data_IF_755003275091
#
_entry.id   IF_755003275091
#
_cell.length_a   1.000
_cell.length_b   1.000
_cell.length_c   1.000
_cell.angle_alpha   90.00
_cell.angle_beta   90.00
_cell.angle_gamma   90.00
#
_symmetry.space_group_name_H-M   'P 1'
#
loop_
_entity.id
_entity.type
_entity.pdbx_description
1 polymer ?
#
# COMPACT_ATOMS: atom_id res chain seq x y z
N UNK A 1 -37.59 -4.28 64.18
CA UNK A 1 -38.55 -3.02 64.29
C UNK A 1 -38.71 -3.11 62.87
N UNK A 2 -40.35 -3.01 62.81
CA UNK A 2 -41.21 -2.03 62.30
C UNK A 2 -40.53 -2.18 60.54
N UNK A 3 -41.23 -3.10 59.47
CA UNK A 3 -42.56 -2.89 58.50
C UNK A 3 -42.33 -1.53 57.50
N UNK A 4 -42.41 -2.03 56.53
CA UNK A 4 -43.50 -2.43 55.14
C UNK A 4 -43.47 -0.52 54.67
N UNK A 5 -44.41 -0.84 53.28
CA UNK A 5 -44.89 -1.33 52.48
C UNK A 5 -44.71 -0.35 51.07
N UNK A 6 -44.97 -1.12 50.04
CA UNK A 6 -45.41 -0.84 48.76
C UNK A 6 -46.01 0.46 47.88
N UNK A 7 -46.03 0.64 46.72
CA UNK A 7 -46.64 1.47 45.52
C UNK A 7 -46.41 2.38 44.81
N UNK A 8 -46.02 1.35 43.33
CA UNK A 8 -46.29 2.65 42.02
C UNK A 8 -47.47 2.85 42.25
N UNK A 9 -48.65 3.44 41.16
CA UNK A 9 -47.75 3.91 39.72
C UNK A 9 -48.34 5.34 38.88
N UNK A 10 -48.10 5.75 37.77
CA UNK A 10 -48.73 6.57 36.89
C UNK A 10 -49.17 7.91 37.06
N UNK A 11 -49.39 8.53 36.22
CA UNK A 11 -49.93 8.65 34.86
C UNK A 11 -49.73 10.34 34.16
N UNK A 12 -49.07 10.81 32.89
CA UNK A 12 -50.50 11.38 31.81
C UNK A 12 -49.68 13.25 32.28
N UNK A 13 -49.90 13.81 31.22
CA UNK A 13 -50.14 15.39 30.98
C UNK A 13 -49.39 15.84 29.47
N UNK A 14 -50.23 15.20 28.40
CA UNK A 14 -49.86 15.77 26.97
C UNK A 14 -50.40 17.42 27.10
N UNK A 15 -49.94 18.14 26.55
CA UNK A 15 -50.72 19.22 25.45
C UNK A 15 -50.29 19.56 24.32
N UNK A 16 -50.76 19.51 23.12
CA UNK A 16 -51.00 19.68 21.79
C UNK A 16 -51.06 21.51 22.16
N UNK A 17 -51.34 22.00 20.94
CA UNK A 17 -51.06 22.23 19.30
C UNK A 17 -51.10 23.91 19.51
N UNK A 18 -50.71 24.39 18.21
CA UNK A 18 -50.76 25.06 17.27
C UNK A 18 -50.11 25.70 16.03
N UNK A 19 -50.75 26.00 15.21
CA UNK A 19 -50.57 25.87 13.79
C UNK A 19 -50.05 27.45 13.09
N UNK A 20 -48.75 27.85 12.49
CA UNK A 20 -48.74 28.63 11.68
C UNK A 20 -47.59 28.70 10.49
N UNK A 21 -48.49 28.99 9.41
CA UNK A 21 -47.39 29.23 7.96
C UNK A 21 -45.87 30.11 7.96
N UNK A 22 -45.35 29.92 7.51
CA UNK A 22 -44.23 31.12 7.30
C UNK A 22 -42.75 30.18 6.75
N UNK A 23 -42.87 30.73 5.64
CA UNK A 23 -41.84 30.86 4.87
C UNK A 23 -40.38 31.98 5.29
N UNK A 24 -39.28 31.20 5.49
CA UNK A 24 -38.54 32.40 5.67
C UNK A 24 -37.49 31.86 5.34
N UNK A 25 -36.54 32.51 4.31
CA UNK A 25 -35.08 32.48 4.06
C UNK A 25 -34.37 32.64 5.12
N UNK A 26 -33.65 32.00 5.05
CA UNK A 26 -32.63 31.94 6.33
C UNK A 26 -31.49 32.93 5.15
N UNK A 27 -31.18 33.68 5.30
CA UNK A 27 -30.12 34.83 5.07
C UNK A 27 -28.69 34.21 5.31
N UNK A 28 -27.90 33.97 5.59
CA UNK A 28 -26.40 32.82 5.65
C UNK A 28 -25.90 34.10 6.84
N UNK A 29 -26.50 34.34 8.36
CA UNK A 29 -25.44 35.04 9.20
C UNK A 29 -23.71 34.68 9.02
N UNK A 30 -23.11 35.55 8.47
CA UNK A 30 -22.07 35.64 8.39
C UNK A 30 -20.97 35.74 10.09
N UNK A 31 -19.95 34.92 10.42
CA UNK A 31 -19.42 34.35 11.93
C UNK A 31 -19.12 35.54 11.81
N UNK A 32 -18.78 35.41 13.09
CA UNK A 32 -18.44 36.81 14.04
C UNK A 32 -17.02 37.10 14.01
N UNK A 33 -15.80 35.96 13.12
CA UNK A 33 -14.71 36.29 12.90
C UNK A 33 -14.41 37.03 11.42
N UNK A 34 -15.26 37.51 10.85
CA UNK A 34 -15.06 38.02 9.35
C UNK A 34 -15.65 39.36 9.92
N UNK A 35 -15.86 39.93 11.11
CA UNK A 35 -15.80 41.50 11.67
C UNK A 35 -14.34 42.28 11.84
N UNK A 36 -13.17 40.78 11.82
CA UNK A 36 -11.83 41.61 12.76
C UNK A 36 -10.91 41.78 11.24
N UNK A 37 -11.49 41.57 10.07
CA UNK A 37 -10.19 41.73 8.92
C UNK A 37 -10.23 43.35 8.66
N UNK A 38 -9.08 43.51 7.88
CA UNK A 38 -9.03 44.62 7.50
C UNK A 38 -9.67 45.10 6.44
N UNK A 39 -10.05 46.14 6.22
CA UNK A 39 -10.71 46.83 4.21
C UNK A 39 -10.63 46.33 3.45
N UNK A 40 -9.54 45.81 3.00
CA UNK A 40 -8.84 45.35 1.73
C UNK A 40 -9.11 43.95 1.57
N UNK A 41 -9.35 43.05 2.33
CA UNK A 41 -9.72 41.33 2.26
C UNK A 41 -10.85 41.22 2.23
N UNK A 42 -12.17 42.30 2.26
CA UNK A 42 -13.47 42.06 2.63
C UNK A 42 -13.39 42.37 0.83
N UNK A 43 -12.87 42.35 0.35
CA UNK A 43 -13.15 42.95 -1.28
C UNK A 43 -12.72 41.53 -2.18
N UNK A 44 -11.98 41.12 -1.55
CA UNK A 44 -11.48 40.15 -2.06
C UNK A 44 -12.57 38.14 -2.54
N UNK A 45 -13.18 38.82 -0.80
CA UNK A 45 -14.48 37.77 -1.00
C UNK A 45 -15.84 37.33 -1.75
N UNK A 46 -16.00 39.21 -1.78
CA UNK A 46 -16.91 39.82 -2.84
C UNK A 46 -16.95 39.27 -4.68
N UNK A 47 -15.74 39.06 -4.92
CA UNK A 47 -15.68 38.54 -6.03
C UNK A 47 -16.16 37.36 -7.33
N UNK A 48 -15.97 36.57 -6.44
CA UNK A 48 -15.72 35.31 -6.81
C UNK A 48 -17.79 34.22 -7.44
N UNK A 49 -18.64 35.77 -7.19
CA UNK A 49 -19.62 35.04 -7.31
C UNK A 49 -20.89 35.71 -8.22
N UNK A 50 -20.32 35.91 -9.33
CA UNK A 50 -20.84 36.40 -10.31
C UNK A 50 -20.19 35.91 -11.79
N UNK A 51 -20.63 34.64 -11.83
CA UNK A 51 -20.47 34.17 -13.48
C UNK A 51 -21.57 32.64 -13.65
N UNK A 52 -22.49 32.65 -12.68
CA UNK A 52 -23.58 31.50 -13.03
C UNK A 52 -24.64 32.61 -14.41
N UNK A 53 -24.24 32.75 -15.52
CA UNK A 53 -25.45 32.73 -16.02
C UNK A 53 -24.77 32.61 -17.83
N UNK A 54 -24.51 31.87 -19.00
CA UNK A 54 -25.15 32.28 -20.18
C UNK A 54 -24.70 30.96 -21.15
N UNK A 55 -25.45 30.09 -21.35
CA UNK A 55 -25.80 29.49 -22.57
C UNK A 55 -26.49 28.07 -22.60
N UNK A 56 -27.28 28.17 -23.19
CA UNK A 56 -28.53 26.87 -23.54
C UNK A 56 -27.99 26.26 -24.88
N UNK A 57 -28.39 24.99 -24.94
CA UNK A 57 -28.43 24.28 -26.23
C UNK A 57 -27.70 24.42 -27.06
N UNK A 58 -27.07 23.18 -27.94
CA UNK A 58 -26.72 22.78 -29.33
C UNK A 58 -26.54 20.97 -29.33
N UNK A 59 -27.59 20.89 -29.68
CA UNK A 59 -27.65 19.32 -30.15
C UNK A 59 -26.74 18.29 -29.64
N UNK A 60 -27.24 16.95 -30.56
CA UNK A 60 -26.56 15.64 -30.20
C UNK A 60 -26.20 15.23 -31.42
N UNK A 61 -24.71 15.08 -31.24
CA UNK A 61 -24.08 14.26 -32.48
C UNK A 61 -23.10 12.66 -30.85
N UNK A 62 -23.31 11.17 -31.31
CA UNK A 62 -22.43 10.35 -30.94
C UNK A 62 -21.19 10.49 -30.92
N UNK A 63 -20.58 10.50 -29.57
CA UNK A 63 -19.40 10.26 -29.11
C UNK A 63 -18.93 8.65 -29.46
N UNK A 64 -18.49 8.22 -30.41
CA UNK A 64 -17.51 6.78 -30.55
C UNK A 64 -16.46 7.04 -29.39
N UNK A 65 -16.53 5.90 -28.35
CA UNK A 65 -15.74 5.88 -27.37
C UNK A 65 -14.82 4.94 -27.68
N UNK A 66 -14.14 5.58 -28.56
CA UNK A 66 -13.07 4.29 -29.11
C UNK A 66 -11.69 5.11 -29.85
N UNK A 67 -11.19 5.91 -29.93
CA UNK A 67 -9.96 6.54 -29.82
C UNK A 67 -9.29 7.83 -29.38
N UNK A 68 -8.45 7.70 -28.30
CA UNK A 68 -7.72 8.80 -27.83
C UNK A 68 -6.83 8.99 -26.77
N UNK A 69 -6.17 7.63 -26.09
CA UNK A 69 -5.42 7.87 -24.73
C UNK A 69 -4.48 8.96 -24.55
N UNK A 70 -4.42 9.70 -24.28
CA UNK A 70 -3.10 9.88 -23.96
C UNK A 70 -1.69 9.57 -24.26
N UNK A 71 -0.44 10.38 -25.11
CA UNK A 71 0.53 9.66 -25.87
C UNK A 71 1.10 8.98 -24.75
N UNK A 72 1.28 9.38 -23.80
CA UNK A 72 1.98 8.78 -22.25
C UNK A 72 1.57 7.15 -22.14
N UNK A 73 0.15 7.62 -21.86
CA UNK A 73 -0.40 5.98 -21.71
C UNK A 73 0.00 5.11 -23.02
N UNK A 74 -0.62 5.61 -24.12
CA UNK A 74 0.16 4.41 -25.47
C UNK A 74 1.25 3.88 -25.61
N UNK A 75 2.38 4.91 -25.37
CA UNK A 75 3.90 4.09 -24.74
C UNK A 75 4.13 3.46 -23.82
N UNK A 76 3.27 3.51 -22.85
CA UNK A 76 3.36 2.78 -21.82
C UNK A 76 2.55 1.40 -21.97
N UNK A 77 1.20 1.61 -22.71
CA UNK A 77 0.79 0.06 -23.23
C UNK A 77 1.78 -0.94 -23.93
N UNK A 78 2.75 -0.27 -25.01
CA UNK A 78 3.39 -0.76 -25.87
C UNK A 78 4.40 -1.72 -24.96
N UNK A 79 5.49 -0.52 -24.41
CA UNK A 79 6.57 -1.51 -23.62
C UNK A 79 6.36 -2.18 -22.69
N UNK A 80 5.05 -1.70 -22.25
CA UNK A 80 4.32 -3.07 -21.54
C UNK A 80 4.27 -4.63 -22.03
N UNK A 81 3.40 -4.46 -22.83
CA UNK A 81 3.42 -5.54 -24.06
C UNK A 81 4.19 -5.98 -24.38
N UNK A 82 5.71 -5.21 -24.80
CA UNK A 82 6.80 -6.47 -25.63
C UNK A 82 7.54 -6.85 -23.97
N UNK A 83 7.22 -6.09 -22.94
CA UNK A 83 7.70 -7.18 -22.17
C UNK A 83 7.00 -7.97 -21.64
N UNK A 84 6.04 -7.69 -21.46
CA UNK A 84 4.89 -9.39 -21.58
C UNK A 84 5.46 -10.11 -22.21
N UNK A 85 5.42 -9.68 -23.75
CA UNK A 85 5.83 -10.63 -24.97
C UNK A 85 7.27 -11.68 -24.60
N UNK A 86 7.91 -11.19 -24.48
CA UNK A 86 9.29 -11.47 -23.79
C UNK A 86 9.61 -12.14 -22.65
N UNK A 87 8.55 -12.04 -21.66
CA UNK A 87 8.40 -12.93 -20.20
C UNK A 87 7.61 -13.83 -20.93
N UNK A 88 6.53 -14.20 -21.68
CA UNK A 88 5.89 -15.31 -21.87
C UNK A 88 6.46 -16.43 -22.96
N UNK A 89 7.43 -16.00 -23.78
CA UNK A 89 8.48 -16.65 -24.74
C UNK A 89 9.63 -17.31 -23.84
N UNK A 90 9.95 -16.48 -22.51
CA UNK A 90 11.17 -17.06 -21.84
C UNK A 90 10.27 -17.82 -21.22
N UNK A 91 9.27 -17.59 -20.16
CA UNK A 91 8.53 -18.51 -19.13
C UNK A 91 7.91 -19.92 -19.93
N UNK A 92 7.97 -19.86 -21.54
CA UNK A 92 7.25 -21.24 -22.14
C UNK A 92 6.40 -21.62 -20.98
N UNK A 93 6.37 -23.09 -20.73
CA UNK A 93 5.25 -23.55 -20.05
C UNK A 93 4.86 -23.10 -18.15
N UNK A 94 6.32 -22.40 -17.86
CA UNK A 94 5.97 -21.84 -16.60
C UNK A 94 4.89 -20.93 -16.66
N UNK A 95 3.47 -21.06 -15.68
CA UNK A 95 2.61 -20.26 -15.23
C UNK A 95 3.16 -20.45 -13.76
N UNK A 96 2.98 -18.85 -13.23
CA UNK A 96 3.72 -18.59 -11.73
C UNK A 96 2.04 -17.68 -11.12
N UNK A 97 1.21 -18.29 -10.08
CA UNK A 97 0.71 -17.40 -9.47
C UNK A 97 1.24 -16.45 -8.47
N UNK A 98 1.93 -16.92 -7.83
CA UNK A 98 2.60 -15.84 -7.21
C UNK A 98 3.82 -15.00 -7.58
N UNK A 99 3.59 -13.94 -7.21
CA UNK A 99 5.40 -13.05 -7.26
C UNK A 99 5.71 -13.07 -6.14
N UNK A 100 6.92 -12.41 -5.61
CA UNK A 100 7.23 -11.92 -4.32
C UNK A 100 8.23 -10.87 -4.83
N UNK A 101 8.12 -10.21 -4.52
CA UNK A 101 9.19 -8.47 -4.37
C UNK A 101 9.85 -8.62 -3.01
N UNK A 102 11.22 -8.71 -3.47
CA UNK A 102 11.85 -8.44 -2.59
C UNK A 102 12.71 -7.55 -2.08
N UNK A 103 12.59 -6.87 -0.89
CA UNK A 103 13.07 -5.80 -0.57
C UNK A 103 15.25 -6.25 0.09
N UNK A 104 15.20 -5.05 0.59
CA UNK A 104 16.59 -4.84 1.04
C UNK A 104 17.12 -6.30 1.62
N UNK A 105 18.45 -7.11 1.60
CA UNK A 105 18.98 -7.89 2.65
C UNK A 105 17.99 -9.49 2.04
N UNK A 106 16.99 -9.29 1.45
CA UNK A 106 16.03 -10.39 0.76
C UNK A 106 16.56 -11.00 -0.29
N UNK A 107 17.73 -10.71 -1.13
CA UNK A 107 17.82 -10.94 -2.33
C UNK A 107 18.42 -12.72 -2.18
N UNK A 108 18.75 -13.22 -1.60
CA UNK A 108 19.12 -14.55 -1.17
C UNK A 108 18.00 -15.48 -1.59
N UNK A 109 16.94 -15.39 -1.29
CA UNK A 109 15.68 -16.13 -1.13
C UNK A 109 15.74 -16.62 -3.15
N UNK A 110 16.14 -16.02 -3.85
CA UNK A 110 15.84 -16.38 -5.05
C UNK A 110 16.40 -17.34 -5.26
N UNK A 111 18.07 -17.66 -4.41
CA UNK A 111 19.07 -18.73 -4.87
C UNK A 111 18.26 -20.44 -4.36
N UNK A 112 16.87 -19.70 -3.80
CA UNK A 112 16.13 -20.99 -3.21
C UNK A 112 15.18 -21.63 -4.63
N UNK A 113 15.30 -20.65 -5.59
CA UNK A 113 14.49 -21.09 -6.45
C UNK A 113 15.02 -22.36 -7.40
N UNK A 114 14.24 -23.66 -7.89
CA UNK A 114 14.80 -24.54 -8.72
C UNK A 114 14.52 -24.02 -10.29
N UNK A 115 15.21 -24.30 -10.90
CA UNK A 115 14.87 -24.61 -12.38
C UNK A 115 14.79 -22.74 -12.90
N UNK A 116 15.91 -21.90 -11.76
CA UNK A 116 15.63 -20.54 -12.42
C UNK A 116 16.29 -19.82 -14.08
N UNK A 117 15.63 -19.37 -14.08
CA UNK A 117 15.58 -18.28 -14.97
C UNK A 117 15.50 -16.61 -14.51
N UNK A 118 16.82 -16.26 -15.27
CA UNK A 118 17.04 -15.00 -14.64
C UNK A 118 17.08 -13.90 -15.55
N UNK A 119 16.78 -13.14 -15.48
CA UNK A 119 16.29 -12.13 -16.56
C UNK A 119 16.33 -10.70 -15.68
N UNK A 120 17.23 -9.91 -16.63
CA UNK A 120 17.28 -8.30 -15.78
C UNK A 120 16.25 -7.52 -16.23
N UNK A 121 16.26 -6.46 -14.93
CA UNK A 121 15.26 -5.57 -15.33
C UNK A 121 15.23 -4.49 -16.92
N UNK A 122 16.89 -4.65 -17.26
CA UNK A 122 17.60 -3.78 -18.31
C UNK A 122 17.08 -4.41 -19.92
N UNK A 123 16.47 -5.78 -19.51
CA UNK A 123 15.81 -6.40 -20.58
C UNK A 123 15.24 -6.46 -21.03
N UNK A 124 13.88 -5.86 -19.72
CA UNK A 124 12.07 -5.66 -19.95
C UNK A 124 12.19 -3.90 -20.35
N UNK A 125 11.27 -3.67 -21.34
CA UNK A 125 11.02 -2.22 -21.86
C UNK A 125 9.95 -2.13 -20.57
N UNK A 126 10.30 -0.71 -20.47
CA UNK A 126 9.62 -0.21 -18.98
C UNK A 126 9.67 -0.92 -18.10
N UNK A 127 10.48 -1.37 -17.51
CA UNK A 127 11.07 -2.09 -16.29
C UNK A 127 11.91 -0.97 -15.54
N UNK A 128 11.77 -0.94 -14.28
CA UNK A 128 13.00 0.21 -13.59
C UNK A 128 14.36 -0.18 -13.43
N UNK A 129 15.34 0.33 -13.47
CA UNK A 129 16.55 0.46 -13.25
C UNK A 129 17.03 0.49 -11.90
N UNK A 130 17.01 0.10 -11.06
CA UNK A 130 17.26 0.52 -9.28
C UNK A 130 18.75 0.60 -9.56
N UNK A 131 19.11 2.03 -9.19
CA UNK A 131 20.52 2.34 -8.58
C UNK A 131 20.82 1.88 -6.71
N UNK A 132 19.97 1.28 -6.49
CA UNK A 132 20.34 1.04 -4.82
C UNK A 132 21.34 -0.46 -4.34
N UNK A 133 21.98 0.06 -3.78
CA UNK A 133 23.29 -1.09 -3.62
C UNK A 133 21.88 -2.67 -3.07
N UNK A 134 22.10 -3.58 -3.09
CA UNK A 134 21.21 -4.85 -2.46
C UNK A 134 20.31 -5.18 -3.55
N UNK A 135 20.05 -4.25 -4.46
CA UNK A 135 18.81 -4.54 -5.23
C UNK A 135 19.42 -5.09 -6.34
N UNK A 136 19.51 -6.79 -6.87
CA UNK A 136 20.06 -7.40 -8.56
C UNK A 136 19.38 -6.57 -9.37
N UNK A 137 18.44 -6.03 -9.40
CA UNK A 137 17.54 -5.71 -10.75
C UNK A 137 17.05 -6.21 -11.65
N UNK A 138 16.51 -7.95 -11.43
CA UNK A 138 16.27 -9.25 -11.97
C UNK A 138 15.35 -9.60 -11.07
N UNK A 139 14.16 -10.15 -12.28
CA UNK A 139 13.73 -11.08 -12.14
C UNK A 139 13.98 -12.39 -12.78
N UNK A 140 13.74 -13.48 -11.54
CA UNK A 140 14.07 -14.75 -11.25
C UNK A 140 12.54 -15.59 -11.08
N UNK A 141 12.26 -16.87 -12.20
CA UNK A 141 11.22 -17.59 -12.50
C UNK A 141 11.94 -18.71 -12.38
N UNK A 142 11.14 -19.45 -11.80
CA UNK A 142 10.89 -20.60 -11.86
C UNK A 142 10.09 -21.55 -10.24
N UNK A 143 10.51 -22.43 -9.67
CA UNK A 143 10.06 -23.09 -8.53
C UNK A 143 10.38 -23.15 -7.05
N UNK A 144 9.30 -22.46 -6.79
CA UNK A 144 9.99 -22.51 -4.99
C UNK A 144 9.23 -24.33 -4.22
N UNK A 145 10.02 -25.12 -4.46
CA UNK A 145 9.76 -26.53 -4.30
C UNK A 145 9.10 -27.30 -5.12
N UNK A 146 7.80 -27.36 -5.59
CA UNK A 146 7.12 -27.60 -6.75
C UNK A 146 6.32 -26.48 -7.06
N UNK A 147 6.32 -25.58 -6.32
CA UNK A 147 5.08 -24.17 -6.88
C UNK A 147 5.61 -23.45 -7.39
N UNK A 148 4.93 -23.16 -9.01
CA UNK A 148 5.96 -22.00 -10.36
C UNK A 148 5.80 -20.62 -9.31
N UNK A 149 6.89 -19.59 -9.33
CA UNK A 149 7.61 -18.62 -8.58
C UNK A 149 7.73 -17.51 -9.76
N UNK A 150 7.33 -16.07 -9.37
CA UNK A 150 8.13 -15.25 -10.00
C UNK A 150 8.78 -14.55 -8.69
N UNK A 151 10.22 -14.20 -8.45
CA UNK A 151 10.65 -13.31 -7.73
C UNK A 151 11.39 -12.32 -8.27
N UNK A 152 10.58 -11.08 -7.70
CA UNK A 152 11.60 -9.81 -7.88
C UNK A 152 12.67 -9.30 -7.37
N UNK A 153 13.80 -9.58 -7.38
CA UNK A 153 15.19 -9.75 -6.73
C UNK A 153 15.69 -7.59 -7.05
N UNK A 154 14.83 -7.01 -6.32
CA UNK A 154 14.99 -5.60 -6.64
C UNK A 154 13.81 -4.92 -6.39
N UNK A 155 13.86 -4.14 -6.39
CA UNK A 155 12.33 -2.44 -6.39
C UNK A 155 13.57 -1.42 -6.57
N UNK A 156 12.82 -0.15 -6.81
CA UNK A 156 12.40 1.05 -7.00
C UNK A 156 11.87 1.77 -6.27
N UNK A 157 12.36 3.00 -5.38
CA UNK A 157 11.95 3.75 -4.39
C UNK A 157 11.55 5.10 -5.06
N UNK A 158 10.24 5.47 -3.84
CA UNK A 158 9.98 6.48 -4.85
C UNK A 158 10.96 7.51 -4.02
N UNK A 159 11.89 7.71 -2.89
CA UNK A 159 13.07 8.39 -2.73
C UNK A 159 13.57 8.84 -4.11
N UNK A 160 13.98 7.52 -4.96
CA UNK A 160 15.33 8.02 -5.96
C UNK A 160 14.92 9.26 -6.93
N UNK A 161 13.89 9.08 -7.39
CA UNK A 161 13.16 9.36 -8.60
C UNK A 161 12.07 10.51 -8.24
N UNK A 162 11.71 10.93 -6.99
CA UNK A 162 9.86 11.63 -6.28
C UNK A 162 9.39 10.95 -7.21
N UNK A 163 8.87 9.24 -7.98
CA UNK A 163 8.22 9.02 -8.78
C UNK A 163 7.48 7.67 -7.63
N UNK A 164 6.29 7.90 -7.38
CA UNK A 164 5.04 7.03 -6.77
C UNK A 164 4.91 6.12 -7.69
N UNK A 165 5.05 6.19 -8.83
CA UNK A 165 4.21 5.13 -9.73
C UNK A 165 5.57 3.97 -10.52
N UNK A 166 6.55 4.27 -9.90
CA UNK A 166 7.51 3.40 -9.94
C UNK A 166 7.69 1.92 -10.38
N UNK A 167 6.96 1.28 -9.49
CA UNK A 167 6.67 0.20 -9.63
C UNK A 167 5.70 -0.82 -10.49
N UNK A 168 5.02 0.40 -10.89
CA UNK A 168 3.62 -0.14 -11.73
C UNK A 168 3.64 -1.07 -13.55
N UNK A 169 4.70 -0.66 -14.00
CA UNK A 169 4.66 -0.98 -15.04
C UNK A 169 5.18 -2.45 -14.64
N UNK A 170 6.26 -2.99 -13.68
CA UNK A 170 6.56 -4.16 -13.30
C UNK A 170 5.30 -5.53 -12.51
N UNK A 171 4.44 -4.53 -11.87
CA UNK A 171 3.05 -4.83 -11.17
C UNK A 171 2.20 -5.71 -12.50
N UNK A 172 1.88 -4.27 -13.21
CA UNK A 172 1.26 -4.54 -14.03
C UNK A 172 1.36 -5.81 -15.22
N UNK A 173 2.73 -5.61 -15.72
CA UNK A 173 3.17 -7.08 -16.11
C UNK A 173 3.03 -8.69 -15.86
N UNK A 174 3.09 -8.36 -14.01
CA UNK A 174 3.04 -9.94 -13.60
C UNK A 174 1.62 -10.00 -13.58
N UNK A 175 0.68 -9.24 -13.38
CA UNK A 175 -0.98 -9.54 -13.75
C UNK A 175 -0.90 -10.13 -15.21
N UNK A 176 -0.18 -9.49 -16.01
CA UNK A 176 -0.45 -10.02 -17.40
C UNK A 176 0.10 -11.12 -17.88
N UNK A 177 1.17 -11.91 -16.94
CA UNK A 177 1.59 -13.07 -16.66
C UNK A 177 0.50 -14.03 -16.39
N UNK A 178 -0.69 -13.76 -15.47
CA UNK A 178 -1.29 -14.16 -15.27
C UNK A 178 -1.41 -14.44 -13.66
N UNK A 179 -0.72 -13.83 -12.59
CA UNK A 179 0.09 -13.65 -11.65
C UNK A 179 -1.31 -13.44 -11.01
N UNK A 180 -2.03 -14.06 -9.67
CA UNK A 180 -3.04 -13.11 -8.78
C UNK A 180 -2.59 -13.17 -7.51
N UNK A 181 -1.25 -13.56 -7.03
CA UNK A 181 -0.94 -13.22 -5.28
C UNK A 181 0.17 -12.58 -5.74
N UNK A 182 0.21 -11.24 -5.02
CA UNK A 182 1.44 -10.37 -4.92
C UNK A 182 2.32 -10.74 -3.42
N UNK A 183 3.42 -11.05 -3.43
CA UNK A 183 3.81 -11.32 -1.58
C UNK A 183 4.75 -9.75 -1.49
N UNK A 184 4.58 -8.76 -0.72
CA UNK A 184 5.71 -7.76 -1.04
C UNK A 184 6.39 -8.11 0.39
N UNK A 185 7.57 -7.90 0.05
CA UNK A 185 8.60 -8.15 1.48
C UNK A 185 9.37 -6.65 1.68
N UNK A 186 9.49 -5.96 2.59
CA UNK A 186 11.09 -5.00 2.80
C UNK A 186 12.22 -5.22 3.99
N UNK A 187 12.61 -3.94 5.04
CA UNK A 187 13.42 -4.02 5.88
C UNK A 187 12.43 -2.62 6.72
N UNK A 188 12.25 -2.53 7.65
CA UNK A 188 11.61 -1.96 8.65
C UNK A 188 12.26 -1.38 9.99
N UNK A 189 12.07 -0.30 10.50
CA UNK A 189 12.40 -0.15 11.85
C UNK A 189 11.11 -0.38 12.57
N UNK A 190 11.30 -1.12 13.69
CA UNK A 190 10.09 -1.28 14.92
C UNK A 190 9.57 0.15 15.41
N UNK A 191 8.98 -0.14 16.12
CA UNK A 191 8.05 1.04 16.86
C UNK A 191 7.55 0.41 18.21
N UNK A 192 8.26 -1.02 18.33
CA UNK A 192 7.77 -1.88 19.65
C UNK A 192 8.80 -2.70 20.16
N UNK A 193 8.95 -2.50 21.61
CA UNK A 193 10.65 -3.01 22.25
C UNK A 193 10.39 -4.66 22.04
N UNK A 194 9.06 -5.41 22.16
CA UNK A 194 9.35 -6.40 22.12
C UNK A 194 9.43 -7.38 20.32
N UNK A 195 10.06 -6.53 19.49
CA UNK A 195 9.77 -6.80 18.32
C UNK A 195 10.92 -6.51 18.07
N UNK A 196 12.10 -7.17 18.41
CA UNK A 196 14.01 -6.19 17.80
C UNK A 196 14.30 -6.60 16.97
N UNK A 197 15.17 -6.38 16.61
CA UNK A 197 15.59 -5.99 14.78
C UNK A 197 16.43 -8.00 14.95
N UNK A 198 16.01 -8.35 13.86
CA UNK A 198 15.75 -9.60 13.06
C UNK A 198 14.54 -10.69 13.31
N UNK A 199 13.85 -9.54 13.87
CA UNK A 199 12.31 -10.16 14.02
C UNK A 199 11.55 -9.94 12.43
N UNK A 200 10.10 -11.07 12.57
CA UNK A 200 9.56 -10.76 10.92
C UNK A 200 8.03 -10.12 11.81
N UNK A 201 7.62 -9.18 11.39
CA UNK A 201 6.10 -8.83 10.85
C UNK A 201 5.54 -8.83 9.63
N UNK A 202 4.10 -9.92 10.03
CA UNK A 202 3.53 -9.65 9.12
C UNK A 202 2.70 -8.17 8.91
N UNK A 203 2.56 -7.47 7.44
CA UNK A 203 1.63 -6.18 7.69
C UNK A 203 -0.10 -6.88 7.65
N UNK A 204 -0.01 -6.24 8.48
CA UNK A 204 -1.91 -6.59 8.53
C UNK A 204 -3.08 -4.95 8.05
N UNK A 205 -2.23 -4.25 7.70
CA UNK A 205 -3.11 -2.95 7.43
C UNK A 205 -1.78 -1.64 7.27
N UNK A 206 -1.80 -0.79 6.67
CA UNK A 206 -1.01 0.32 6.26
C UNK A 206 -1.25 1.50 6.74
N UNK A 207 -0.34 2.80 6.85
CA UNK A 207 -0.35 4.11 6.95
C UNK A 207 0.48 4.63 5.74
N UNK A 208 -0.47 5.56 4.71
CA UNK A 208 0.42 6.14 4.06
C UNK A 208 0.69 7.41 4.39
N UNK A 209 1.87 7.66 5.09
CA UNK A 209 1.93 9.17 6.02
C UNK A 209 2.81 10.27 4.47
N UNK A 210 3.18 9.40 4.02
CA UNK A 210 4.32 10.36 2.51
C UNK A 210 3.15 11.43 1.86
N UNK A 211 1.95 11.20 1.97
CA UNK A 211 0.95 12.14 1.21
C UNK A 211 0.82 11.22 -0.51
N UNK A 212 1.80 11.11 -0.73
CA UNK A 212 2.09 10.32 -2.20
C UNK A 212 0.78 8.99 -3.02
N UNK A 213 0.58 9.34 -4.29
CA UNK A 213 -0.48 8.11 -4.16
C UNK A 213 0.00 7.91 -6.00
N UNK A 214 0.14 7.00 -5.87
CA UNK A 214 0.73 5.89 -7.16
C UNK A 214 -0.77 6.58 -8.26
N UNK A 215 -1.77 6.38 -7.69
CA UNK A 215 -2.97 6.40 -8.97
C UNK A 215 -3.44 8.40 -9.34
N UNK A 216 -2.30 9.04 -8.56
CA UNK A 216 -2.76 9.95 -9.43
C UNK A 216 -2.17 10.20 -10.57
N UNK A 217 -2.89 11.06 -11.34
CA UNK A 217 -2.83 10.99 -12.92
C UNK A 217 -3.18 9.28 -13.88
N UNK A 218 -4.04 8.76 -13.09
CA UNK A 218 -4.96 7.74 -13.79
C UNK A 218 -6.24 8.44 -14.06
N UNK A 219 -6.32 8.35 -15.39
CA UNK A 219 -8.05 8.98 -16.08
C UNK A 219 -8.93 8.27 -15.60
N UNK A 220 -8.79 6.66 -15.50
CA UNK A 220 -9.84 5.81 -15.69
C UNK A 220 -10.53 5.61 -14.48
N UNK A 221 -11.65 5.13 -14.37
CA UNK A 221 -12.52 5.40 -13.14
C UNK A 221 -12.06 4.05 -11.53
N UNK A 222 -11.41 3.22 -12.43
CA UNK A 222 -10.80 2.31 -12.05
C UNK A 222 -9.61 3.00 -10.73
N UNK A 223 -8.72 3.94 -10.87
CA UNK A 223 -8.28 4.83 -9.76
C UNK A 223 -9.05 4.61 -8.13
N UNK A 224 -10.23 4.39 -8.08
CA UNK A 224 -11.28 4.73 -7.03
C UNK A 224 -11.16 3.14 -6.51
N UNK A 225 -10.00 2.76 -5.94
CA UNK A 225 -9.59 1.49 -5.15
C UNK A 225 -10.38 1.24 -3.80
N UNK A 226 -10.91 0.63 -3.48
CA UNK A 226 -11.15 0.41 -2.15
C UNK A 226 -10.03 -0.28 -1.43
N UNK A 227 -9.53 0.35 0.02
CA UNK A 227 -8.41 -0.42 0.36
C UNK A 227 -8.68 -1.07 1.94
N UNK A 228 -10.08 -1.09 2.25
CA UNK A 228 -10.56 -1.53 3.44
C UNK A 228 -9.94 -3.43 3.41
N UNK A 229 -9.77 -4.05 2.39
CA UNK A 229 -9.13 -5.42 2.32
C UNK A 229 -7.80 -5.58 1.15
N UNK A 230 -7.24 -4.13 1.66
CA UNK A 230 -5.70 -4.25 0.89
C UNK A 230 -5.02 -5.75 1.02
N UNK A 231 -4.64 -6.11 2.78
CA UNK A 231 -4.23 -7.22 2.41
C UNK A 231 -5.25 -7.83 2.83
N UNK A 232 -4.92 -9.36 1.78
CA UNK A 232 -6.00 -10.04 1.95
C UNK A 232 -6.10 -11.31 2.95
N UNK A 233 -7.17 -11.27 3.35
CA UNK A 233 -7.48 -12.26 4.87
C UNK A 233 -6.97 -13.38 4.48
N UNK A 234 -7.09 -14.13 3.89
CA UNK A 234 -6.68 -15.53 3.59
C UNK A 234 -5.39 -15.66 3.93
N UNK A 235 -4.46 -14.97 3.06
CA UNK A 235 -3.24 -14.61 2.78
C UNK A 235 -2.79 -14.66 4.44
N UNK A 236 -3.15 -13.50 5.03
CA UNK A 236 -3.04 -13.05 6.10
C UNK A 236 -3.05 -14.45 7.03
N UNK A 237 -4.07 -14.99 7.15
CA UNK A 237 -4.14 -16.44 7.78
C UNK A 237 -3.09 -17.47 7.75
N UNK A 238 -2.88 -17.74 6.04
CA UNK A 238 -1.59 -18.67 5.46
C UNK A 238 -0.78 -18.75 5.71
N UNK A 239 -0.07 -17.21 5.81
CA UNK A 239 0.74 -16.40 6.27
C UNK A 239 1.68 -17.02 8.39
N UNK A 240 0.22 -17.00 8.95
CA UNK A 240 0.36 -17.34 10.33
C UNK A 240 0.78 -18.93 10.62
N UNK A 241 -0.28 -19.68 9.72
CA UNK A 241 0.16 -21.10 9.57
C UNK A 241 1.28 -21.59 9.43
N UNK A 242 1.97 -21.09 8.40
CA UNK A 242 2.92 -21.24 7.93
C UNK A 242 4.06 -20.78 8.92
N UNK A 243 4.03 -19.83 9.48
CA UNK A 243 5.37 -19.17 10.57
C UNK A 243 4.92 -20.19 11.79
N UNK A 244 3.79 -20.86 11.91
CA UNK A 244 3.64 -22.08 13.29
C UNK A 244 4.13 -23.16 12.79
N UNK A 245 4.08 -23.66 11.51
CA UNK A 245 4.59 -24.82 11.69
C UNK A 245 6.09 -24.83 10.74
N UNK A 246 6.55 -23.62 10.72
CA UNK A 246 8.00 -23.13 10.35
C UNK A 246 8.61 -23.13 12.00
N UNK A 247 7.68 -22.94 13.25
CA UNK A 247 8.32 -22.25 14.62
C UNK A 247 8.90 -21.32 14.61
N UNK A 248 8.51 -20.36 13.73
CA UNK A 248 8.81 -19.40 13.80
C UNK A 248 8.10 -18.24 14.31
N UNK A 249 8.65 -17.60 15.54
CA UNK A 249 7.28 -16.09 15.84
C UNK A 249 7.09 -15.62 14.93
N UNK A 250 6.16 -14.60 14.22
CA UNK A 250 5.43 -13.72 13.72
C UNK A 250 4.88 -13.03 14.22
N UNK A 251 5.68 -11.55 14.12
CA UNK A 251 4.75 -10.77 14.68
C UNK A 251 3.48 -9.77 13.83
N UNK A 252 2.46 -9.14 14.28
CA UNK A 252 1.67 -8.70 13.20
C UNK A 252 2.02 -6.99 14.04
N UNK A 253 1.22 -6.23 12.65
CA UNK A 253 1.21 -4.72 12.84
C UNK A 253 0.90 -3.85 11.75
N UNK A 254 0.60 -2.60 11.69
CA UNK A 254 0.19 -1.53 10.76
C UNK A 254 1.87 -1.03 10.34
N UNK A 255 1.95 -1.09 9.10
CA UNK A 255 3.13 -0.59 8.73
C UNK A 255 2.63 1.10 8.21
N UNK A 256 3.68 1.96 8.68
CA UNK A 256 3.79 3.39 7.83
C UNK A 256 4.72 3.47 6.99
N UNK A 257 4.35 4.13 6.03
CA UNK A 257 5.56 5.25 4.97
C UNK A 257 5.64 6.07 4.99
N UNK A 258 7.24 6.27 4.83
CA UNK A 258 7.30 7.66 4.96
C UNK A 258 8.47 7.55 3.47
N UNK A 259 8.05 8.79 3.03
CA UNK A 259 9.25 9.36 1.55
C UNK A 259 10.78 8.96 1.82
N UNK A 260 11.26 8.68 2.58
CA UNK A 260 12.62 9.08 2.91
C UNK A 260 13.26 9.91 1.89
N UNK A 261 14.47 10.21 1.79
CA UNK A 261 15.55 9.03 1.69
C UNK A 261 16.13 9.03 3.18
N UNK A 262 16.13 10.34 4.08
CA UNK A 262 16.41 10.56 5.55
C UNK A 262 15.92 9.36 6.58
N UNK A 263 16.50 9.20 7.35
CA UNK A 263 15.67 8.41 8.56
C UNK A 263 14.86 9.24 9.38
N UNK A 264 13.98 8.93 10.18
CA UNK A 264 13.18 9.29 10.49
C UNK A 264 13.62 10.14 12.19
N UNK A 265 12.90 11.38 12.53
CA UNK A 265 13.22 12.07 13.68
C UNK A 265 12.64 11.21 14.99
N UNK A 266 13.35 11.28 16.65
CA UNK A 266 12.83 10.84 17.23
C UNK A 266 11.11 10.87 17.59
N UNK A 267 11.06 12.27 16.88
CA UNK A 267 9.38 13.14 17.14
C UNK A 267 8.63 12.59 16.37
N UNK A 268 9.15 12.48 14.79
CA UNK A 268 8.35 11.64 13.86
C UNK A 268 8.15 10.04 14.24
N UNK A 269 8.99 9.27 15.13
CA UNK A 269 8.67 8.16 15.68
C UNK A 269 7.42 8.17 16.76
N UNK A 270 7.47 9.10 17.74
CA UNK A 270 6.58 9.21 18.71
C UNK A 270 5.46 9.81 17.71
N UNK A 271 5.17 10.57 16.70
CA UNK A 271 3.93 10.47 15.86
C UNK A 271 3.63 9.04 15.53
N UNK A 272 4.19 8.51 14.75
CA UNK A 272 4.30 7.52 14.17
C UNK A 272 3.20 6.36 15.18
N UNK A 273 4.13 6.26 16.45
CA UNK A 273 3.23 5.51 17.10
C UNK A 273 2.05 6.29 18.11
N UNK A 274 1.82 7.02 18.47
CA UNK A 274 0.24 7.47 18.48
C UNK A 274 -0.58 7.62 17.48
N UNK A 275 -0.13 7.23 15.85
CA UNK A 275 -1.11 7.05 14.97
C UNK A 275 -1.20 5.69 14.78
N UNK A 276 -0.68 5.26 15.48
CA UNK A 276 -0.85 3.21 15.37
C UNK A 276 -0.12 2.64 14.79
N UNK A 277 1.07 2.73 14.00
CA UNK A 277 1.58 2.24 13.28
C UNK A 277 2.63 1.59 14.36
N UNK A 278 3.41 0.29 14.05
CA UNK A 278 3.82 -0.88 14.61
C UNK A 278 5.41 -1.15 13.92
N UNK A 279 5.47 -0.43 12.60
CA UNK A 279 6.92 -0.33 11.49
C UNK A 279 6.71 0.72 11.11
N UNK A 280 7.61 0.96 10.62
CA UNK A 280 8.21 2.45 9.47
C UNK A 280 9.28 1.72 8.81
N UNK A 281 8.77 1.86 7.41
CA UNK A 281 9.60 2.39 6.55
C UNK A 281 9.55 3.15 4.93
N UNK A 282 10.32 2.59 4.00
CA UNK A 282 10.36 3.50 2.86
C UNK A 282 9.83 3.35 1.18
N UNK A 283 8.78 2.05 1.61
CA UNK A 283 8.95 1.36 0.36
C UNK A 283 6.66 0.69 0.78
N UNK A 284 6.66 -0.09 -0.51
CA UNK A 284 5.95 -1.51 0.08
C UNK A 284 4.21 -0.76 -0.08
N UNK A 285 3.86 0.54 0.05
CA UNK A 285 2.24 0.85 0.30
C UNK A 285 2.01 1.40 -1.19
N UNK A 286 3.14 1.86 -2.37
CA UNK A 286 2.71 2.26 -3.25
C UNK A 286 2.77 1.08 -4.06
N UNK A 287 3.31 -0.18 -4.29
CA UNK A 287 2.92 -1.48 -4.68
C UNK A 287 1.89 -2.12 -4.20
N UNK A 288 1.37 -2.00 -2.96
CA UNK A 288 -0.16 -2.26 -2.15
C UNK A 288 -1.03 -1.90 -3.10
N UNK A 289 -0.84 -0.70 -2.89
CA UNK A 289 -1.92 0.37 -3.97
C UNK A 289 -2.21 0.05 -5.45
N UNK A 290 -1.22 -0.23 -6.39
CA UNK A 290 -1.18 -0.96 -7.33
C UNK A 290 -1.56 -2.01 -7.42
N UNK A 291 -1.40 -2.99 -6.74
CA UNK A 291 -1.32 -4.23 -6.75
C UNK A 291 -2.89 -4.51 -6.70
N UNK A 292 -3.84 -3.34 -5.72
CA UNK A 292 -5.05 -3.52 -5.68
C UNK A 292 -5.82 -3.09 -6.68
N UNK A 293 -5.56 -1.86 -7.42
CA UNK A 293 -5.65 -1.45 -8.63
C UNK A 293 -5.87 -2.06 -9.99
N UNK A 294 -4.71 -3.17 -10.35
CA UNK A 294 -4.82 -4.08 -10.98
C UNK A 294 -5.72 -5.48 -10.14
N UNK A 295 -6.52 -5.62 -8.83
CA UNK A 295 -7.13 -6.87 -8.84
C UNK A 295 -6.38 -7.98 -8.19
N UNK A 296 -5.28 -7.75 -7.72
CA UNK A 296 -4.11 -8.82 -7.14
C UNK A 296 -4.23 -9.00 -5.87
N UNK A 297 -4.09 -10.12 -5.20
CA UNK A 297 -4.36 -10.71 -3.80
C UNK A 297 -2.84 -10.16 -3.15
N UNK A 298 -2.62 -9.53 -1.95
CA UNK A 298 -1.45 -9.02 -1.21
C UNK A 298 -1.27 -9.28 -0.51
N UNK A 299 -0.13 -9.97 0.12
CA UNK A 299 0.13 -10.35 1.16
C UNK A 299 1.40 -9.54 1.52
N UNK A 300 2.20 -9.33 2.81
CA UNK A 300 2.95 -8.43 3.27
C UNK A 300 3.95 -8.88 4.26
N UNK A 301 5.38 -8.62 4.26
CA UNK A 301 5.85 -8.93 5.37
C UNK A 301 6.91 -7.73 5.98
N UNK A 302 7.27 -7.25 6.69
CA UNK A 302 8.38 -6.85 6.95
C UNK A 302 9.29 -7.27 7.87
N UNK A 303 10.61 -7.57 7.58
CA UNK A 303 12.05 -7.94 8.34
C UNK A 303 12.51 -6.54 9.32
N UNK A 304 12.07 -6.64 10.57
CA UNK A 304 12.76 -5.85 11.05
C UNK A 304 14.03 -5.60 11.42
N UNK A 305 14.85 -4.11 11.39
CA UNK A 305 16.19 -4.34 11.04
C UNK A 305 16.78 -3.36 12.27
N UNK A 306 16.16 -2.46 12.79
CA UNK A 306 16.64 -1.73 13.65
C UNK A 306 14.96 -0.98 14.10
N UNK A 307 15.67 -0.52 15.31
CA UNK A 307 14.43 0.19 16.01
C UNK A 307 14.36 1.41 15.50
N UNK A 308 12.85 2.07 15.79
CA UNK A 308 12.78 3.56 15.21
C UNK A 308 13.58 4.35 16.33
N UNK A 309 13.98 5.68 15.65
CA UNK A 309 14.49 6.69 15.72
C UNK A 309 14.67 6.94 17.24
N UNK A 310 15.25 7.35 18.39
CA UNK A 310 15.47 7.90 19.67
C UNK A 310 14.40 6.38 20.66
N UNK A 311 14.51 5.41 20.42
CA UNK A 311 13.98 4.15 20.88
C UNK A 311 14.99 3.59 21.73
N UNK A 312 16.39 3.45 20.97
CA UNK A 312 17.71 2.65 21.35
C UNK A 312 18.80 4.23 21.50
N UNK A 313 19.50 4.34 22.35
CA UNK A 313 20.24 5.63 22.41
C UNK A 313 21.54 5.97 21.68
N UNK A 314 21.13 4.93 20.27
CA UNK A 314 22.23 5.31 19.23
C UNK A 314 21.31 6.05 18.19
N UNK A 315 22.61 6.13 17.13
CA UNK A 315 22.21 7.12 15.69
C UNK A 315 21.91 5.48 15.08
N UNK A 316 21.01 5.44 14.16
CA UNK A 316 20.05 4.68 13.06
C UNK A 316 21.81 4.41 11.91
N UNK A 317 22.03 3.70 11.94
CA UNK A 317 22.37 3.50 10.58
C UNK A 317 22.28 2.45 9.27
N UNK A 318 22.71 2.27 7.97
CA UNK A 318 22.29 1.78 6.68
C UNK A 318 23.08 0.16 7.00
N UNK A 319 24.25 0.34 8.31
CA UNK A 319 25.15 -0.79 8.17
C UNK A 319 24.25 -2.00 9.18
N UNK A 320 23.93 -1.15 10.33
CA UNK A 320 22.62 -2.52 11.22
C UNK A 320 21.57 -2.96 10.49
N UNK A 321 21.39 -2.01 9.11
CA UNK A 321 20.37 -2.93 8.10
C UNK A 321 20.56 -4.03 7.70
N UNK A 322 21.73 -3.92 6.86
CA UNK A 322 22.61 -4.98 6.30
C UNK A 322 23.42 -6.13 7.16
N UNK A 323 23.32 -5.69 8.40
CA UNK A 323 23.88 -7.12 9.32
C UNK A 323 22.42 -8.06 9.74
N UNK A 324 21.16 -7.27 9.92
CA UNK A 324 19.82 -8.36 10.56
C UNK A 324 19.15 -8.48 9.75
N UNK A 325 19.37 -7.73 8.48
CA UNK A 325 18.23 -8.36 7.15
C UNK A 325 18.41 -9.53 6.90
N UNK A 326 19.95 -10.47 7.09
CA UNK A 326 19.93 -11.65 6.39
C UNK A 326 19.12 -12.57 7.15
N UNK A 327 19.31 -12.27 8.61
CA UNK A 327 18.67 -12.76 9.87
C UNK A 327 17.40 -12.92 9.80
N UNK A 328 16.56 -11.81 9.57
CA UNK A 328 15.65 -11.49 9.55
C UNK A 328 14.85 -12.47 7.91
N UNK A 329 16.01 -12.31 7.30
CA UNK A 329 15.46 -12.71 5.92
C UNK A 329 15.44 -14.46 5.83
N UNK A 330 16.34 -14.66 6.57
CA UNK A 330 16.43 -16.59 6.31
C UNK A 330 14.89 -17.15 7.46
N UNK A 331 14.35 -16.11 7.92
CA UNK A 331 13.06 -16.20 9.00
C UNK A 331 12.01 -15.98 8.09
N UNK A 332 11.67 -14.91 6.96
CA UNK A 332 10.88 -14.71 5.95
C UNK A 332 10.78 -15.60 5.08
N UNK A 333 12.19 -15.90 4.49
CA UNK A 333 12.30 -17.50 3.92
C UNK A 333 11.38 -18.53 4.41
N UNK A 334 11.90 -18.82 5.13
CA UNK A 334 11.82 -20.14 5.62
C UNK A 334 9.64 -20.19 5.88
N UNK A 335 9.30 -19.15 6.39
CA UNK A 335 7.65 -18.87 6.24
C UNK A 335 7.33 -19.14 4.63
N UNK A 336 7.81 -18.13 3.87
CA UNK A 336 7.36 -17.94 2.58
C UNK A 336 7.20 -19.13 2.07
N UNK A 337 8.59 -20.17 2.20
CA UNK A 337 8.23 -21.18 1.44
C UNK A 337 7.23 -22.42 2.25
N UNK A 338 6.64 -22.12 3.56
CA UNK A 338 5.97 -22.79 3.91
C UNK A 338 4.45 -22.45 3.39
N UNK A 339 4.30 -21.20 3.19
CA UNK A 339 3.02 -20.36 3.12
C UNK A 339 2.65 -20.65 1.11
N UNK A 340 4.06 -20.93 0.36
CA UNK A 340 3.69 -21.01 -0.94
C UNK A 340 3.26 -22.65 -1.05
N UNK A 341 3.91 -23.17 -0.36
CA UNK A 341 3.78 -24.62 -0.60
C UNK A 341 2.54 -25.30 -0.09
N UNK A 342 1.77 -24.77 0.74
CA UNK A 342 0.30 -25.18 1.31
C UNK A 342 -0.93 -25.11 0.23
N UNK A 343 -0.35 -24.59 -0.67
CA UNK A 343 -1.55 -24.53 -1.59
C UNK A 343 -2.10 -25.60 -2.11
N UNK A 344 -1.20 -26.75 -2.05
CA UNK A 344 -1.77 -27.93 -2.35
C UNK A 344 -2.96 -28.64 -1.58
N UNK A 345 -3.16 -28.26 -0.46
CA UNK A 345 -4.61 -28.86 0.38
C UNK A 345 -5.68 -28.15 0.12
N UNK A 346 -6.44 -28.61 -0.45
CA UNK A 346 -7.68 -27.95 -0.17
C UNK A 346 -8.59 -28.44 0.81
N UNK A 347 -8.85 -27.75 1.81
CA UNK A 347 -9.59 -27.67 2.89
C UNK A 347 -11.38 -28.20 2.52
#
# INVERSE_FOLDING_TARGET
MRRADCDQPYDHGRRQEDRRNGRHRREAAALPALRRLQAEDRRICQQGDTDLSLRRNRREEGHDHGRDAPLQLRNRDTRMSEAVDILKEKLGELKPRYSVILGSGLGSLVDQVADALRIPYADLPGFPVSAVSGHAGTLVAGKLGDIPVIMMSGRVHYYEKGDANAMRTPIETLKALGVDTLILTNSAGSLREEMPPGSVMQITDHINYSGMNPLIGEESDKRFVGMTSAYDTDLIMRMRKAADKAEIKLSHGVYMWFSGPSFETPAEIRMARILGADAVGMSTVPEVILARLFGLRVAAASVITNYGAGMTGGELSHDETKDMAPVGGARLAAILKEMIADEGDPQ
#
